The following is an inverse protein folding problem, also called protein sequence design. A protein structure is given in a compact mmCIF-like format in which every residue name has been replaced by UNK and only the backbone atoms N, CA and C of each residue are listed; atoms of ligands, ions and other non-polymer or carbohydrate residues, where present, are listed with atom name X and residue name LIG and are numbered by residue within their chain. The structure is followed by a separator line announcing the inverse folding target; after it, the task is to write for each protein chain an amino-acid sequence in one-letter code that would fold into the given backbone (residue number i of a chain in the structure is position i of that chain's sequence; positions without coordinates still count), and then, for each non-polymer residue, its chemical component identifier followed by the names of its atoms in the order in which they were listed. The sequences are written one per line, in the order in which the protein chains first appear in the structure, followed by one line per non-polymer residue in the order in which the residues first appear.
data_IF_233146341465
#
_entry.id   IF_233146341465
#
_cell.length_a   1.000
_cell.length_b   1.000
_cell.length_c   1.000
_cell.angle_alpha   90.00
_cell.angle_beta   90.00
_cell.angle_gamma   90.00
#
_symmetry.space_group_name_H-M   'P 1'
#
loop_
_entity.id
_entity.type
_entity.pdbx_description
1 polymer ?
#
# COMPACT_ATOMS: atom_id res chain seq x y z
N UNK A 1 28.11 -6.00 -50.77
CA UNK A 1 28.93 -5.63 -49.67
C UNK A 1 27.80 -5.00 -49.05
N UNK A 2 26.48 -5.03 -48.45
CA UNK A 2 25.63 -4.24 -47.76
C UNK A 2 25.97 -3.77 -46.40
N UNK A 3 26.11 -2.31 -46.05
CA UNK A 3 26.41 -2.31 -44.88
C UNK A 3 25.40 -2.26 -43.94
N UNK A 4 25.48 -3.14 -43.10
CA UNK A 4 24.56 -3.35 -41.76
C UNK A 4 24.65 -1.81 -40.69
N UNK A 5 23.81 -0.79 -40.88
CA UNK A 5 23.49 0.27 -40.26
C UNK A 5 23.14 -0.27 -38.66
N UNK A 6 23.74 0.39 -37.57
CA UNK A 6 22.99 0.62 -36.10
C UNK A 6 21.97 0.91 -35.66
N UNK A 7 21.29 -0.06 -35.43
CA UNK A 7 19.89 0.14 -34.40
C UNK A 7 20.59 0.89 -33.38
N UNK A 8 20.20 1.57 -32.74
CA UNK A 8 19.95 2.34 -31.41
C UNK A 8 18.75 2.00 -31.07
N UNK A 9 17.85 1.44 -30.29
CA UNK A 9 16.86 0.92 -30.08
C UNK A 9 16.67 1.56 -28.56
N UNK A 10 16.38 2.87 -28.22
CA UNK A 10 15.82 3.36 -27.03
C UNK A 10 14.55 2.60 -26.78
N UNK A 11 14.82 1.54 -25.95
CA UNK A 11 13.71 0.87 -24.69
C UNK A 11 14.13 0.58 -23.74
N UNK A 12 13.95 1.89 -21.97
CA UNK A 12 14.27 1.30 -20.82
C UNK A 12 14.01 2.96 -20.31
N UNK A 13 13.18 3.49 -19.73
CA UNK A 13 12.63 4.81 -19.66
C UNK A 13 11.70 4.49 -18.63
N UNK A 14 10.21 3.75 -19.14
CA UNK A 14 9.34 3.81 -18.68
C UNK A 14 8.89 2.84 -17.34
N UNK A 15 9.80 2.20 -16.76
CA UNK A 15 9.72 1.53 -15.80
C UNK A 15 10.03 1.40 -14.19
N UNK A 16 11.21 2.63 -14.27
CA UNK A 16 11.95 3.16 -13.10
C UNK A 16 11.08 4.04 -12.41
N UNK A 17 10.12 5.20 -13.02
CA UNK A 17 9.86 6.15 -12.70
C UNK A 17 8.78 6.05 -11.98
N UNK A 18 7.59 4.89 -12.47
CA UNK A 18 5.88 4.37 -12.29
C UNK A 18 6.48 3.69 -10.87
N UNK A 19 7.37 3.28 -11.07
CA UNK A 19 7.51 2.11 -10.18
C UNK A 19 7.90 3.14 -8.41
N UNK A 20 8.79 3.81 -8.67
CA UNK A 20 8.96 5.07 -7.61
C UNK A 20 7.77 5.86 -7.18
N UNK A 21 7.17 6.27 -8.00
CA UNK A 21 6.27 7.18 -7.51
C UNK A 21 4.91 5.79 -6.79
N UNK A 22 5.08 4.67 -7.44
CA UNK A 22 4.23 3.54 -6.56
C UNK A 22 4.48 3.30 -5.21
N UNK A 23 5.74 3.31 -5.31
CA UNK A 23 6.54 3.09 -3.57
C UNK A 23 6.37 3.98 -2.85
N UNK A 24 6.18 5.51 -3.20
CA UNK A 24 5.94 6.49 -2.44
C UNK A 24 4.59 6.48 -1.98
N UNK A 25 3.75 6.24 -2.99
CA UNK A 25 2.61 6.55 -2.51
C UNK A 25 1.93 5.20 -1.69
N UNK A 26 2.12 3.71 -1.63
CA UNK A 26 2.50 3.32 -0.54
C UNK A 26 3.14 3.43 0.77
N UNK A 27 4.34 4.21 1.03
CA UNK A 27 4.51 4.41 2.29
C UNK A 27 3.99 5.75 2.94
N UNK A 28 3.13 6.41 1.87
CA UNK A 28 2.59 7.46 2.56
C UNK A 28 1.10 6.88 3.26
N UNK A 29 0.56 5.85 2.46
CA UNK A 29 -0.46 5.57 3.10
C UNK A 29 -0.40 4.25 4.49
N UNK A 30 1.15 4.02 4.60
CA UNK A 30 1.24 3.21 5.56
C UNK A 30 1.50 4.34 6.97
N UNK A 31 2.22 5.21 6.29
CA UNK A 31 2.51 6.57 7.57
C UNK A 31 1.26 7.12 8.35
N UNK A 32 0.13 7.28 7.14
CA UNK A 32 -1.28 7.64 7.44
C UNK A 32 -1.68 6.43 8.53
N UNK A 33 -1.69 5.11 8.30
CA UNK A 33 -2.12 4.07 9.33
C UNK A 33 -1.25 3.80 10.35
N UNK A 34 -0.17 4.49 10.64
CA UNK A 34 0.72 4.39 11.61
C UNK A 34 -0.13 5.67 12.60
N UNK A 35 -0.19 6.84 12.17
CA UNK A 35 -0.97 8.51 12.53
C UNK A 35 -1.92 7.61 13.29
N UNK A 36 -3.17 6.97 12.53
CA UNK A 36 -4.44 6.51 12.63
C UNK A 36 -4.21 5.45 14.14
N UNK A 37 -3.61 4.48 14.05
CA UNK A 37 -3.37 3.23 14.99
C UNK A 37 -3.29 4.54 16.63
N UNK A 38 -2.54 5.61 16.27
CA UNK A 38 -1.79 6.18 17.45
C UNK A 38 -2.90 7.04 17.92
N UNK A 39 -3.47 7.35 17.19
CA UNK A 39 -4.66 8.35 17.58
C UNK A 39 -5.77 7.45 17.85
N UNK A 40 -5.87 5.88 17.36
CA UNK A 40 -6.50 4.99 18.12
C UNK A 40 -6.55 4.76 20.12
N UNK A 41 -5.19 4.61 20.06
CA UNK A 41 -4.56 4.56 21.28
C UNK A 41 -4.69 5.57 22.31
N UNK A 42 -5.03 6.58 22.16
CA UNK A 42 -5.09 8.14 22.90
C UNK A 42 -7.07 8.11 22.98
N UNK A 43 -7.69 8.29 21.84
CA UNK A 43 -8.98 8.39 21.80
C UNK A 43 -9.76 7.16 20.80
N UNK A 44 -10.32 6.17 21.59
CA UNK A 44 -10.30 4.51 20.74
C UNK A 44 -12.19 5.10 20.27
N UNK A 45 -12.01 5.96 19.03
CA UNK A 45 -13.09 6.02 18.71
C UNK A 45 -13.18 5.06 17.08
N UNK A 46 -14.67 4.66 17.08
CA UNK A 46 -15.68 4.13 15.75
C UNK A 46 -15.22 4.48 15.02
N UNK A 47 -15.06 5.71 14.50
CA UNK A 47 -14.48 6.44 13.02
C UNK A 47 -13.11 6.18 12.95
N UNK A 48 -12.02 6.67 14.20
CA UNK A 48 -10.77 5.92 13.78
C UNK A 48 -10.79 4.56 13.26
N UNK A 49 -11.42 3.69 14.10
CA UNK A 49 -11.23 1.87 13.25
C UNK A 49 -12.27 2.65 12.24
N UNK A 50 -13.05 2.69 11.52
CA UNK A 50 -13.26 3.23 10.15
C UNK A 50 -12.43 3.58 9.18
N UNK A 51 -11.57 4.68 9.75
CA UNK A 51 -10.35 4.97 9.19
C UNK A 51 -9.22 4.17 8.52
N UNK A 52 -8.80 3.05 9.97
CA UNK A 52 -7.62 1.99 9.70
C UNK A 52 -8.28 1.33 8.59
N UNK A 53 -9.79 0.46 8.89
CA UNK A 53 -9.87 -0.21 7.78
C UNK A 53 -9.69 -0.16 6.22
N UNK A 54 -10.43 1.38 5.94
CA UNK A 54 -10.05 2.22 4.92
C UNK A 54 -8.58 2.33 4.58
N UNK A 55 -7.32 2.63 5.15
CA UNK A 55 -6.71 2.42 4.44
C UNK A 55 -5.89 0.94 4.58
N UNK A 56 -6.12 0.16 5.39
CA UNK A 56 -5.58 -1.27 5.27
C UNK A 56 -6.35 -1.67 3.88
N UNK A 57 -7.48 -1.64 3.62
CA UNK A 57 -8.41 -1.63 2.36
C UNK A 57 -7.30 -1.15 1.15
N UNK A 58 -6.64 0.03 1.30
CA UNK A 58 -6.40 0.31 0.19
C UNK A 58 -4.58 0.27 0.32
N UNK A 59 -3.78 -0.09 1.31
CA UNK A 59 -2.69 -1.04 1.35
C UNK A 59 -2.55 -2.19 0.46
N UNK A 60 -4.10 -3.11 0.84
CA UNK A 60 -4.00 -4.38 0.75
C UNK A 60 -4.06 -4.40 -1.28
N UNK A 61 -4.74 -3.20 -1.97
CA UNK A 61 -5.02 -3.12 -3.42
C UNK A 61 -3.87 -2.49 -4.00
N UNK A 62 -2.72 -2.48 -3.18
CA UNK A 62 -2.03 -1.74 -3.98
C UNK A 62 -0.50 -3.10 -4.23
N UNK A 63 -0.14 -3.17 -5.54
CA UNK A 63 0.74 -3.81 -6.25
C UNK A 63 2.06 -4.42 -5.51
N UNK A 64 2.40 -3.72 -4.82
CA UNK A 64 3.81 -3.34 -4.35
C UNK A 64 3.69 -4.43 -2.96
N UNK A 65 1.87 -4.02 -2.16
CA UNK A 65 1.95 -4.81 -1.07
C UNK A 65 1.95 -6.32 -1.41
N UNK A 66 1.12 -6.51 -2.44
CA UNK A 66 0.70 -7.57 -2.78
C UNK A 66 1.94 -9.01 -3.39
N UNK A 67 2.92 -8.00 -4.17
CA UNK A 67 4.04 -8.13 -4.49
C UNK A 67 5.14 -8.94 -3.13
N UNK A 68 4.67 -8.11 -2.43
CA UNK A 68 5.53 -8.75 -1.05
C UNK A 68 4.77 -9.30 0.49
N UNK A 69 4.62 -10.60 -0.17
CA UNK A 69 3.67 -11.93 0.52
C UNK A 69 3.54 -11.71 2.12
N UNK A 70 4.66 -11.58 2.69
CA UNK A 70 4.95 -11.31 3.71
C UNK A 70 4.18 -10.15 4.74
N UNK A 71 4.25 -8.80 3.75
CA UNK A 71 3.60 -7.51 4.18
C UNK A 71 2.00 -7.65 4.16
N UNK A 72 1.67 -8.03 2.84
CA UNK A 72 0.63 -8.85 2.65
C UNK A 72 -0.28 -9.06 3.28
N UNK A 73 -0.04 -10.71 4.01
CA UNK A 73 -0.64 -11.30 5.42
C UNK A 73 -0.65 -10.51 6.57
N UNK A 74 0.54 -9.71 6.89
CA UNK A 74 0.61 -9.05 7.58
C UNK A 74 -0.87 -7.95 8.02
N UNK A 75 -1.04 -6.96 6.81
CA UNK A 75 -2.10 -6.57 6.45
C UNK A 75 -3.03 -6.91 6.84
N UNK A 76 -3.63 -7.92 6.21
CA UNK A 76 -4.48 -8.64 6.07
C UNK A 76 -5.09 -9.52 7.15
N UNK A 77 -4.27 -9.81 8.11
CA UNK A 77 -4.44 -10.29 9.33
C UNK A 77 -4.82 -9.30 10.56
N UNK A 78 -4.32 -7.75 10.25
CA UNK A 78 -4.69 -6.25 10.72
C UNK A 78 -5.92 -5.78 10.41
N UNK A 79 -6.31 -6.44 8.64
CA UNK A 79 -7.75 -5.89 8.68
C UNK A 79 -8.76 -6.64 9.00
N UNK A 80 -8.50 -8.00 9.36
CA UNK A 80 -9.16 -8.74 9.77
C UNK A 80 -9.80 -8.54 11.76
N UNK A 81 -8.87 -8.13 12.17
CA UNK A 81 -9.00 -7.74 13.79
C UNK A 81 -9.76 -6.50 13.76
N UNK A 82 -9.57 -5.51 12.96
CA UNK A 82 -9.90 -4.01 13.08
C UNK A 82 -11.72 -4.28 12.45
N UNK A 83 -12.08 -5.37 11.16
CA UNK A 83 -13.05 -5.30 10.82
C UNK A 83 -13.91 -5.77 12.24
N UNK A 84 -13.40 -6.72 12.88
CA UNK A 84 -14.10 -7.40 14.07
C UNK A 84 -14.59 -6.40 14.78
N UNK A 85 -13.28 -5.68 15.30
CA UNK A 85 -13.76 -4.82 16.55
C UNK A 85 -14.54 -3.71 15.90
N UNK A 86 -14.87 -3.57 15.14
CA UNK A 86 -16.15 -2.62 14.37
C UNK A 86 -17.37 -3.11 14.06
N UNK A 87 -17.47 -4.24 14.45
CA UNK A 87 -18.55 -5.19 14.72
C UNK A 87 -19.26 -5.31 15.99
N UNK A 88 -18.01 -4.62 17.06
CA UNK A 88 -18.12 -5.38 18.40
C UNK A 88 -18.97 -3.63 19.05
N UNK A 89 -18.22 -2.36 17.57
CA UNK A 89 -18.86 -1.52 18.03
C UNK A 89 -19.81 -0.40 17.95
N UNK A 90 -20.61 -1.05 17.31
CA UNK A 90 -21.94 -1.32 16.23
C UNK A 90 -22.95 -1.67 17.25
#
# INVERSE_FOLDING_TARGET
MTFYMQKTSQENKGTHEEKESNTKALSIMEQWLQVLLLSYQTSPETQIVKYINYYLSRILSHEECQATKQKHCQYLRMQRYWQWHLQQSL
#
